data_IF_416735717627
#
_entry.id   IF_416735717627
#
_cell.length_a   1.000
_cell.length_b   1.000
_cell.length_c   1.000
_cell.angle_alpha   90.00
_cell.angle_beta   90.00
_cell.angle_gamma   90.00
#
_symmetry.space_group_name_H-M   'P 1'
#
loop_
_entity.id
_entity.type
_entity.pdbx_description
1 polymer ?
#
# COMPACT_ATOMS: atom_id res chain seq x y z
N UNK A 1 -11.02 -38.69 29.13
CA UNK A 1 -12.00 -38.55 27.99
C UNK A 1 -11.89 -36.87 27.89
N UNK A 2 -12.10 -36.36 29.50
CA UNK A 2 -12.43 -34.54 29.29
C UNK A 2 -11.25 -33.96 28.94
N UNK A 3 -10.44 -33.90 29.46
CA UNK A 3 -8.96 -33.86 28.97
C UNK A 3 -8.45 -33.74 27.81
N UNK A 4 -8.73 -34.94 26.81
CA UNK A 4 -8.18 -34.98 25.58
C UNK A 4 -8.75 -34.13 24.60
N UNK A 5 -10.44 -33.70 25.13
CA UNK A 5 -11.17 -33.07 24.30
C UNK A 5 -10.63 -32.11 24.21
N UNK A 6 -10.61 -31.01 25.43
CA UNK A 6 -9.53 -29.60 25.66
C UNK A 6 -8.64 -29.61 24.75
N UNK A 7 -7.59 -31.00 25.05
CA UNK A 7 -6.24 -30.43 23.81
C UNK A 7 -6.69 -30.85 22.51
N UNK A 8 -8.01 -31.29 21.90
CA UNK A 8 -8.14 -31.28 20.69
C UNK A 8 -8.32 -30.14 20.21
N UNK A 9 -9.36 -29.35 20.81
CA UNK A 9 -10.01 -28.53 20.76
C UNK A 9 -9.47 -26.97 20.44
N UNK A 10 -7.92 -27.07 21.65
CA UNK A 10 -6.83 -26.18 21.75
C UNK A 10 -5.96 -26.44 20.37
N UNK A 11 -6.19 -27.22 20.01
CA UNK A 11 -4.78 -27.22 18.60
C UNK A 11 -5.53 -27.14 17.30
N UNK A 12 -7.34 -27.33 17.48
CA UNK A 12 -7.94 -27.31 16.05
C UNK A 12 -8.27 -25.72 16.01
N UNK A 13 -8.38 -24.61 16.89
CA UNK A 13 -8.39 -23.33 17.15
C UNK A 13 -7.26 -22.46 17.06
N UNK A 14 -6.35 -23.48 17.01
CA UNK A 14 -4.94 -22.77 16.46
C UNK A 14 -4.08 -22.49 15.41
N UNK A 15 -4.50 -23.18 15.03
CA UNK A 15 -4.73 -23.38 13.07
C UNK A 15 -6.01 -22.31 12.48
N UNK A 16 -6.97 -21.82 13.57
CA UNK A 16 -8.02 -21.16 13.25
C UNK A 16 -7.32 -19.56 13.24
N UNK A 17 -6.50 -19.48 14.57
CA UNK A 17 -6.15 -17.91 14.43
C UNK A 17 -5.16 -17.57 13.95
N UNK A 18 -4.13 -18.32 13.33
CA UNK A 18 -2.39 -17.66 12.93
C UNK A 18 -2.82 -17.68 11.52
N UNK A 19 -3.99 -16.74 11.08
CA UNK A 19 -3.59 -16.18 9.26
C UNK A 19 -2.63 -15.59 9.28
N UNK A 20 -1.60 -16.53 9.22
CA UNK A 20 -0.44 -15.83 8.54
C UNK A 20 -0.38 -15.42 7.25
N UNK A 21 -0.85 -14.65 6.65
CA UNK A 21 -0.28 -14.02 5.26
C UNK A 21 0.84 -14.36 4.69
N UNK A 22 1.04 -15.11 3.96
CA UNK A 22 2.29 -15.76 2.91
C UNK A 22 3.00 -14.20 2.41
N UNK A 23 3.99 -14.54 3.28
CA UNK A 23 5.00 -13.41 3.31
C UNK A 23 5.26 -13.10 1.47
N UNK A 24 5.03 -12.32 0.93
CA UNK A 24 5.20 -11.67 -0.38
C UNK A 24 6.42 -11.62 -0.96
N UNK A 25 6.63 -12.93 -1.86
CA UNK A 25 8.15 -12.87 -2.90
C UNK A 25 8.26 -11.83 -3.53
N UNK A 26 8.62 -10.83 -3.20
CA UNK A 26 8.90 -9.86 -4.16
C UNK A 26 10.28 -9.08 -4.18
N UNK A 27 10.83 -8.84 -5.61
CA UNK A 27 12.23 -7.95 -5.46
C UNK A 27 12.10 -6.96 -5.03
N UNK A 28 13.27 -6.99 -4.18
CA UNK A 28 13.45 -5.64 -3.36
C UNK A 28 14.25 -4.69 -4.46
N UNK A 29 13.24 -3.82 -5.09
CA UNK A 29 13.04 -2.99 -5.96
C UNK A 29 12.68 -1.61 -5.76
N UNK A 30 13.49 -0.64 -5.63
CA UNK A 30 12.32 0.75 -5.63
C UNK A 30 12.19 1.41 -6.68
N UNK A 31 11.18 1.04 -7.31
CA UNK A 31 10.35 1.21 -8.15
C UNK A 31 8.53 1.95 -8.07
N UNK A 32 8.66 3.53 -7.03
CA UNK A 32 7.27 2.99 -6.28
C UNK A 32 5.75 3.45 -7.43
N UNK A 33 5.06 2.78 -6.77
CA UNK A 33 3.38 3.04 -7.36
C UNK A 33 3.17 3.61 -6.11
N UNK A 34 1.45 4.20 -6.64
CA UNK A 34 0.16 4.34 -5.68
C UNK A 34 -0.61 3.76 -5.72
N UNK A 35 -1.23 3.21 -5.06
CA UNK A 35 -2.27 1.93 -4.97
C UNK A 35 -3.43 3.10 -5.08
N UNK A 36 -4.84 2.81 -5.42
CA UNK A 36 -5.82 3.06 -4.83
C UNK A 36 -6.23 3.16 -3.41
N UNK A 37 -5.75 2.41 -2.78
CA UNK A 37 -6.09 2.84 -1.39
C UNK A 37 -5.25 3.50 -1.24
N UNK A 38 -4.49 4.60 -1.27
CA UNK A 38 -4.05 5.82 -1.24
C UNK A 38 -1.83 5.53 -0.49
N UNK A 39 -1.42 4.09 -0.50
CA UNK A 39 -0.64 3.85 -0.04
C UNK A 39 0.23 3.94 -1.11
N UNK A 40 1.50 4.08 -0.68
CA UNK A 40 2.66 4.42 -1.62
C UNK A 40 3.06 2.65 -1.28
N UNK A 41 3.22 1.84 -2.34
CA UNK A 41 4.11 0.89 -2.67
C UNK A 41 5.52 0.68 -3.13
N UNK A 42 6.59 0.43 -2.44
CA UNK A 42 8.02 0.49 -3.31
C UNK A 42 8.26 -0.40 -4.63
N UNK A 43 7.09 -1.13 -4.83
CA UNK A 43 6.99 -1.39 -6.30
C UNK A 43 5.77 -2.35 -6.99
N UNK A 44 5.41 -2.56 -7.80
CA UNK A 44 3.89 -2.97 -8.03
C UNK A 44 3.78 -4.58 -7.79
N UNK A 45 4.98 -5.09 -7.27
CA UNK A 45 4.79 -6.66 -7.21
C UNK A 45 4.20 -6.70 -5.60
N UNK A 46 5.06 -5.85 -4.72
CA UNK A 46 3.90 -5.36 -3.23
C UNK A 46 2.75 -5.00 -3.36
N UNK A 47 2.25 -3.71 -4.18
CA UNK A 47 0.73 -3.70 -4.42
C UNK A 47 -0.47 -5.04 -4.87
N UNK A 48 0.80 -5.39 -5.93
CA UNK A 48 0.00 -6.59 -6.40
C UNK A 48 -0.17 -7.82 -5.11
N UNK A 49 0.58 -7.80 -4.02
CA UNK A 49 0.66 -8.63 -3.47
C UNK A 49 -0.70 -8.65 -2.51
N UNK A 50 -0.58 -7.32 -1.49
CA UNK A 50 -1.81 -6.96 -1.43
C UNK A 50 -3.04 -7.16 -1.57
N UNK A 51 -2.99 -7.05 -3.62
CA UNK A 51 -4.73 -6.87 -4.11
C UNK A 51 -4.83 -5.80 -4.46
N UNK A 52 -4.19 -4.75 -4.30
CA UNK A 52 -4.24 -3.61 -4.61
C UNK A 52 -4.03 -2.97 -6.18
N UNK A 53 -4.95 -2.14 -6.90
CA UNK A 53 -4.96 -1.78 -8.11
C UNK A 53 -3.84 -0.76 -8.38
N UNK A 54 -3.29 -0.14 -9.17
CA UNK A 54 -2.78 0.68 -9.16
C UNK A 54 -3.73 2.13 -9.57
N UNK A 55 -3.09 3.36 -8.49
CA UNK A 55 -3.92 4.34 -8.41
C UNK A 55 -4.01 5.12 -9.97
N UNK A 56 -5.31 5.35 -10.73
CA UNK A 56 -5.60 6.73 -11.64
C UNK A 56 -4.80 7.59 -11.62
N UNK A 57 -5.28 8.58 -10.31
CA UNK A 57 -4.76 9.51 -9.92
C UNK A 57 -3.21 9.47 -9.00
N UNK A 58 -2.43 10.19 -9.73
CA UNK A 58 -1.26 10.58 -9.02
C UNK A 58 -0.72 11.57 -8.09
N UNK A 59 -1.74 11.82 -7.92
CA UNK A 59 -1.97 12.96 -6.51
C UNK A 59 -2.71 12.24 -5.52
N UNK A 60 -3.32 11.31 -5.71
CA UNK A 60 -3.44 10.43 -4.34
C UNK A 60 -2.60 9.82 -3.47
N UNK A 61 -1.51 9.57 -3.46
CA UNK A 61 -0.36 9.64 -2.80
C UNK A 61 0.87 10.17 -2.64
N UNK A 62 0.30 11.70 -3.08
CA UNK A 62 1.50 12.79 -2.97
C UNK A 62 1.09 13.52 -1.96
N UNK A 63 2.59 13.16 -1.21
CA UNK A 63 2.68 13.70 0.52
C UNK A 63 3.33 14.84 0.71
N UNK A 64 2.44 16.01 0.37
CA UNK A 64 2.53 17.32 0.37
C UNK A 64 1.51 18.08 1.71
N UNK A 65 2.90 19.16 1.56
CA UNK A 65 1.90 20.30 2.57
C UNK A 65 0.80 20.87 1.85
N UNK A 66 -0.10 21.58 2.30
CA UNK A 66 -1.20 22.52 1.58
C UNK A 66 -0.82 24.11 1.53
N UNK A 67 0.65 24.17 1.67
CA UNK A 67 0.88 25.59 1.57
C UNK A 67 0.97 25.98 -0.12
N UNK A 68 0.18 27.15 0.25
CA UNK A 68 -0.16 27.60 -1.50
C UNK A 68 1.28 28.72 -2.13
N UNK A 69 2.03 28.41 -3.33
CA UNK A 69 2.65 28.37 -3.81
C UNK A 69 2.87 28.41 -4.87
N UNK A 70 1.89 28.56 -5.88
CA UNK A 70 1.68 28.16 -7.07
C UNK A 70 2.28 28.02 -8.41
N UNK A 71 3.08 26.93 -9.69
CA UNK A 71 3.82 26.55 -10.03
C UNK A 71 3.54 26.36 -11.35
N UNK A 72 3.48 26.39 -12.65
CA UNK A 72 2.95 25.99 -13.85
C UNK A 72 4.10 24.77 -14.80
N UNK A 73 3.60 23.68 -14.50
CA UNK A 73 3.95 22.57 -14.84
C UNK A 73 4.67 23.25 -16.53
N UNK A 74 5.31 21.96 -17.22
CA UNK A 74 5.63 21.94 -18.66
C UNK A 74 4.55 21.17 -18.97
N UNK A 75 3.89 20.87 -18.55
CA UNK A 75 2.14 19.99 -19.40
C UNK A 75 1.34 21.06 -19.53
N UNK A 76 1.41 22.13 -18.96
CA UNK A 76 0.41 23.44 -19.11
C UNK A 76 -0.76 23.52 -17.65
N UNK A 77 -0.24 22.76 -16.78
CA UNK A 77 -1.06 22.53 -15.45
C UNK A 77 -0.37 23.31 -14.03
N UNK A 78 -1.45 23.93 -13.40
CA UNK A 78 -1.38 24.97 -12.33
C UNK A 78 -0.92 23.88 -11.31
N UNK A 79 -0.39 23.93 -10.19
CA UNK A 79 -0.01 23.35 -8.89
C UNK A 79 -0.05 24.07 -7.95
N UNK A 80 -0.87 23.56 -6.59
CA UNK A 80 -0.66 24.38 -5.89
C UNK A 80 0.55 24.91 -4.89
N UNK A 81 1.50 24.03 -4.94
CA UNK A 81 2.93 23.97 -4.83
C UNK A 81 4.02 23.42 -5.59
N UNK A 82 5.38 23.50 -5.44
CA UNK A 82 6.40 22.80 -6.09
C UNK A 82 5.99 21.37 -5.33
N UNK A 83 5.89 21.00 -4.69
CA UNK A 83 5.76 19.43 -3.85
C UNK A 83 4.65 18.73 -4.84
N UNK A 84 3.92 19.24 -5.03
CA UNK A 84 2.46 18.57 -5.63
C UNK A 84 2.53 18.70 -7.43
N UNK A 85 3.83 19.38 -7.52
CA UNK A 85 3.93 19.51 -9.05
C UNK A 85 4.65 18.51 -9.40
N UNK A 86 5.95 17.82 -8.30
CA UNK A 86 6.70 16.96 -8.66
C UNK A 86 6.15 15.70 -8.17
N UNK A 87 4.98 15.50 -8.12
CA UNK A 87 4.27 14.18 -7.66
C UNK A 87 3.90 13.61 -9.00
N UNK A 88 4.05 14.13 -10.44
CA UNK A 88 3.10 14.50 -11.65
C UNK A 88 4.01 13.79 -12.33
#
# INVERSE_FOLDING_TARGET
>A
MITVVLLAVISSIFSITLSTSEPCSCPDKDEPVCGENGFNYTNACFMKCDGVAAAQDPMLCCTCDLTYNPVCGTNGKSYGNRCMASCV
#
